data_IF_839674190058
#
_entry.id   IF_839674190058
#
_cell.length_a   1.000
_cell.length_b   1.000
_cell.length_c   1.000
_cell.angle_alpha   90.00
_cell.angle_beta   90.00
_cell.angle_gamma   90.00
#
_symmetry.space_group_name_H-M   'P 1'
#
loop_
_entity.id
_entity.type
_entity.pdbx_description
1 polymer ?
#
# COMPACT_ATOMS: atom_id res chain seq x y z
N UNK A 1 6.42 -24.93 22.05
CA UNK A 1 7.83 -25.20 21.89
C UNK A 1 8.01 -26.24 20.15
N UNK A 2 6.94 -26.74 19.50
CA UNK A 2 6.78 -27.39 18.44
C UNK A 2 6.58 -26.84 17.25
N UNK A 3 5.58 -25.15 16.81
CA UNK A 3 5.51 -24.91 15.76
C UNK A 3 6.66 -23.64 15.23
N UNK A 4 7.97 -23.71 16.13
CA UNK A 4 8.90 -23.21 15.19
C UNK A 4 10.07 -24.09 14.83
N UNK A 5 10.02 -25.25 15.59
CA UNK A 5 10.53 -26.36 14.51
C UNK A 5 10.04 -26.77 13.36
N UNK A 6 8.48 -26.94 13.51
CA UNK A 6 7.98 -27.23 12.18
C UNK A 6 7.94 -26.71 10.84
N UNK A 7 8.31 -24.84 10.85
CA UNK A 7 8.50 -23.82 10.31
C UNK A 7 10.18 -24.22 9.88
N UNK A 8 10.66 -24.91 10.24
CA UNK A 8 12.18 -25.12 9.74
C UNK A 8 12.38 -26.38 8.90
N UNK A 9 11.46 -27.41 9.65
CA UNK A 9 11.36 -28.40 9.07
C UNK A 9 10.52 -28.28 7.21
N UNK A 10 9.50 -27.27 7.56
CA UNK A 10 8.78 -27.10 6.19
C UNK A 10 9.32 -26.23 5.39
N UNK A 11 10.66 -25.25 6.13
CA UNK A 11 11.25 -24.65 4.65
C UNK A 11 12.08 -24.56 3.88
N UNK A 12 11.35 -24.39 2.55
CA UNK A 12 12.42 -24.39 1.73
C UNK A 12 12.97 -23.50 0.99
N UNK A 13 14.26 -22.99 1.02
CA UNK A 13 15.16 -21.94 0.25
C UNK A 13 14.69 -21.46 -0.72
N UNK A 14 14.57 -22.62 -1.41
CA UNK A 14 14.08 -22.38 -3.30
C UNK A 14 12.49 -21.82 -3.68
N UNK A 15 11.84 -21.50 -2.16
CA UNK A 15 10.43 -21.20 -2.46
C UNK A 15 10.12 -19.79 -2.23
N UNK A 16 11.19 -19.52 -2.56
CA UNK A 16 11.16 -17.57 -2.29
C UNK A 16 11.25 -16.55 -1.43
N UNK A 17 10.35 -17.18 0.08
CA UNK A 17 9.78 -16.77 0.97
C UNK A 17 10.59 -16.21 1.98
N UNK A 18 11.34 -15.14 3.20
CA UNK A 18 12.03 -15.27 3.79
C UNK A 18 11.64 -15.93 5.18
N UNK A 19 12.60 -17.11 5.32
CA UNK A 19 11.92 -18.13 6.67
C UNK A 19 11.21 -17.42 7.99
N UNK A 20 11.65 -15.97 7.90
CA UNK A 20 10.74 -14.83 9.05
C UNK A 20 9.88 -14.79 9.03
N UNK A 21 9.50 -14.68 7.77
CA UNK A 21 7.90 -14.58 7.07
C UNK A 21 6.76 -15.78 6.88
N UNK A 22 7.33 -17.05 6.93
CA UNK A 22 7.09 -18.51 6.40
C UNK A 22 6.43 -18.85 7.93
N UNK A 23 7.96 -18.73 8.98
CA UNK A 23 6.98 -18.95 10.22
C UNK A 23 6.33 -18.31 11.02
N UNK A 24 6.51 -16.98 10.69
CA UNK A 24 5.11 -16.14 11.10
C UNK A 24 3.62 -16.33 10.91
N UNK A 25 3.96 -17.37 9.45
CA UNK A 25 2.61 -17.92 9.44
C UNK A 25 1.98 -18.96 9.92
N UNK A 26 2.75 -20.01 9.94
CA UNK A 26 2.71 -21.27 10.60
C UNK A 26 2.64 -21.18 12.07
N UNK A 27 3.53 -20.10 12.46
CA UNK A 27 2.89 -20.33 14.20
C UNK A 27 1.71 -19.10 14.07
N UNK A 28 1.48 -18.24 13.76
CA UNK A 28 0.17 -17.44 13.88
C UNK A 28 -0.90 -18.38 14.03
N UNK A 29 -0.73 -19.36 12.14
CA UNK A 29 -2.13 -20.45 12.28
C UNK A 29 -2.33 -21.49 13.48
N UNK A 30 -0.89 -22.17 13.93
CA UNK A 30 -0.87 -23.09 15.03
C UNK A 30 -0.67 -22.41 16.15
N UNK A 31 -1.15 -21.04 17.03
CA UNK A 31 -1.79 -20.14 17.87
C UNK A 31 -3.12 -20.13 17.40
N UNK A 32 -4.07 -20.25 16.69
CA UNK A 32 -5.52 -20.12 16.39
C UNK A 32 -5.90 -21.00 16.58
N UNK A 33 -5.71 -22.22 15.78
CA UNK A 33 -5.33 -23.67 16.29
C UNK A 33 -5.64 -24.10 17.41
N UNK A 34 -4.63 -23.98 18.63
CA UNK A 34 -4.30 -24.18 19.98
C UNK A 34 -5.51 -23.08 20.62
N UNK A 35 -6.03 -21.75 20.61
CA UNK A 35 -6.92 -21.64 20.70
C UNK A 35 -8.52 -21.86 20.42
N UNK A 36 -8.42 -22.50 19.25
CA UNK A 36 -9.80 -23.10 19.43
C UNK A 36 -9.85 -24.76 19.70
N UNK A 37 -8.90 -25.21 19.97
CA UNK A 37 -8.73 -26.72 20.57
C UNK A 37 -9.16 -26.15 22.10
N UNK A 38 -8.45 -25.30 22.82
CA UNK A 38 -8.81 -25.20 23.75
C UNK A 38 -10.21 -24.12 24.30
N UNK A 39 -10.61 -23.44 23.54
CA UNK A 39 -12.33 -23.26 23.57
C UNK A 39 -13.26 -24.31 23.33
N UNK A 40 -12.83 -25.35 22.16
CA UNK A 40 -13.59 -26.88 22.56
C UNK A 40 -13.47 -27.68 23.83
N UNK A 41 -12.38 -27.59 24.47
CA UNK A 41 -12.03 -28.35 25.38
C UNK A 41 -13.31 -27.84 26.56
N UNK A 42 -13.28 -26.18 26.75
CA UNK A 42 -13.72 -25.27 27.32
C UNK A 42 -15.77 -25.47 26.83
N UNK A 43 -15.77 -26.12 26.15
CA UNK A 43 -17.24 -26.19 25.87
C UNK A 43 -17.85 -27.61 26.04
N UNK A 44 -17.00 -28.51 25.80
CA UNK A 44 -17.42 -30.22 25.74
C UNK A 44 -16.13 -30.83 27.25
N UNK A 45 -16.53 -30.72 28.01
CA UNK A 45 -15.13 -31.60 28.78
C UNK A 45 -15.71 -33.35 28.79
N UNK A 46 -15.89 -33.58 27.62
CA UNK A 46 -16.24 -35.13 28.03
C UNK A 46 -16.55 -35.54 25.97
N UNK A 47 -15.27 -35.78 25.45
CA UNK A 47 -15.59 -36.63 24.89
C UNK A 47 -14.12 -37.03 24.17
N UNK A 48 -13.85 -38.53 24.72
CA UNK A 48 -12.36 -39.22 24.22
C UNK A 48 -12.64 -39.18 22.86
N UNK A 49 -12.20 -38.58 21.98
CA UNK A 49 -12.00 -38.39 20.25
C UNK A 49 -10.35 -38.72 19.88
N UNK A 50 -10.25 -40.07 19.66
CA UNK A 50 -9.05 -40.54 19.48
C UNK A 50 -8.03 -39.64 18.63
N UNK A 51 -6.83 -39.93 19.06
CA UNK A 51 -5.91 -38.85 18.00
C UNK A 51 -5.35 -39.55 16.98
N UNK A 52 -5.86 -40.11 16.07
CA UNK A 52 -5.58 -40.49 14.81
C UNK A 52 -6.35 -40.08 13.51
N UNK A 53 -6.14 -38.43 12.93
CA UNK A 53 -6.86 -37.90 11.67
C UNK A 53 -5.94 -37.44 11.43
N UNK A 54 -4.73 -37.47 11.06
CA UNK A 54 -3.90 -36.75 9.93
C UNK A 54 -4.74 -35.88 8.87
N UNK A 55 -5.41 -34.42 9.20
CA UNK A 55 -5.89 -34.00 7.99
C UNK A 55 -5.35 -33.78 7.34
N UNK A 56 -4.77 -34.61 6.15
CA UNK A 56 -4.24 -33.84 5.09
C UNK A 56 -4.75 -32.12 4.13
N UNK A 57 -3.88 -31.08 4.35
CA UNK A 57 -4.77 -30.20 4.07
C UNK A 57 -4.90 -30.47 2.46
N UNK A 58 -6.24 -30.13 1.89
CA UNK A 58 -6.22 -30.47 0.55
C UNK A 58 -5.64 -29.32 -0.51
N UNK A 59 -5.18 -29.64 -1.46
CA UNK A 59 -4.52 -28.48 -2.42
C UNK A 59 -5.00 -27.62 -2.17
N UNK A 60 -6.91 -27.53 -2.58
CA UNK A 60 -7.60 -26.41 -2.82
C UNK A 60 -7.73 -25.84 -1.32
N UNK A 61 -7.34 -26.05 -0.02
CA UNK A 61 -7.03 -25.17 1.31
C UNK A 61 -5.55 -24.45 1.04
N UNK A 62 -4.87 -25.20 0.54
CA UNK A 62 -3.37 -24.68 0.66
C UNK A 62 -3.51 -23.33 -0.48
N UNK A 63 -4.08 -23.67 -1.34
CA UNK A 63 -4.30 -22.53 -2.74
C UNK A 63 -5.24 -21.18 -2.10
N UNK A 64 -6.17 -21.48 -1.34
CA UNK A 64 -7.06 -20.41 -0.46
C UNK A 64 -6.45 -19.81 0.66
N UNK A 65 -4.67 -20.17 1.43
CA UNK A 65 -4.35 -20.19 2.29
C UNK A 65 -3.07 -18.94 1.81
N UNK A 66 -2.54 -19.53 0.18
CA UNK A 66 -1.97 -19.09 -0.25
C UNK A 66 -2.60 -17.18 -0.74
N UNK A 67 -3.54 -17.50 -1.18
CA UNK A 67 -4.65 -16.13 -1.95
C UNK A 67 -4.66 -14.88 -0.58
N UNK A 68 -5.04 -15.56 0.35
CA UNK A 68 -5.53 -15.04 2.05
C UNK A 68 -3.92 -14.36 2.09
N UNK A 69 -2.94 -15.18 2.56
CA UNK A 69 -1.28 -14.63 2.54
C UNK A 69 -0.89 -13.38 1.50
N UNK A 70 -1.29 -13.67 0.56
CA UNK A 70 -1.01 -12.66 -0.46
C UNK A 70 -2.08 -11.02 -0.32
N UNK A 71 -3.00 -11.24 -0.20
CA UNK A 71 -4.01 -10.39 -0.39
C UNK A 71 -3.66 -9.52 0.65
N UNK A 72 -2.98 -10.17 2.33
CA UNK A 72 -3.09 -9.48 3.69
C UNK A 72 -0.99 -8.88 3.22
N UNK A 73 0.17 -9.22 2.09
CA UNK A 73 0.89 -8.92 1.95
C UNK A 73 0.59 -7.84 1.09
N UNK A 74 -0.13 -7.84 -0.06
CA UNK A 74 -0.27 -6.39 -0.48
C UNK A 74 -1.07 -5.27 0.29
N UNK A 75 -1.69 -5.73 0.97
CA UNK A 75 -2.93 -4.82 1.73
C UNK A 75 -1.60 -4.08 3.46
N UNK A 76 -0.51 -4.91 3.28
CA UNK A 76 0.77 -4.53 4.45
C UNK A 76 1.33 -3.23 3.16
N UNK A 77 2.12 -3.47 2.49
CA UNK A 77 2.41 -3.12 1.15
C UNK A 77 1.89 -1.73 1.20
N UNK A 78 0.17 -1.39 0.86
CA UNK A 78 -0.29 -0.75 0.47
C UNK A 78 -0.40 0.50 1.47
N UNK A 79 -0.60 -0.03 3.28
CA UNK A 79 -0.40 0.79 4.37
C UNK A 79 0.95 1.18 4.38
N UNK A 80 2.24 1.00 4.08
CA UNK A 80 3.25 0.98 3.73
C UNK A 80 3.47 2.13 3.08
N UNK A 81 3.34 2.25 2.00
CA UNK A 81 3.37 2.88 0.83
C UNK A 81 2.24 4.46 1.44
N UNK A 82 0.76 4.22 2.34
CA UNK A 82 -0.06 5.38 2.65
C UNK A 82 1.15 6.24 4.01
N UNK A 83 1.75 5.26 4.79
CA UNK A 83 2.52 6.10 5.65
C UNK A 83 3.65 6.45 4.93
N UNK A 84 4.33 6.15 4.23
CA UNK A 84 5.36 6.84 3.27
C UNK A 84 5.12 7.99 2.52
N UNK A 85 4.21 8.64 2.12
CA UNK A 85 3.38 9.65 1.25
C UNK A 85 3.04 10.16 2.43
N UNK A 86 2.14 10.22 3.63
CA UNK A 86 1.89 11.37 4.58
C UNK A 86 3.33 11.65 4.86
N UNK A 87 4.47 10.76 5.19
CA UNK A 87 5.55 11.67 5.54
C UNK A 87 6.11 12.61 4.53
N UNK A 88 6.25 12.19 3.90
CA UNK A 88 6.58 12.81 2.43
C UNK A 88 5.69 14.61 1.97
N UNK A 89 4.43 13.95 2.33
CA UNK A 89 3.54 15.04 1.91
C UNK A 89 3.42 16.51 3.11
N UNK A 90 3.64 15.94 4.53
CA UNK A 90 4.36 16.60 5.33
C UNK A 90 5.47 17.34 5.24
N UNK A 91 6.65 17.06 4.34
CA UNK A 91 7.68 18.19 4.13
C UNK A 91 7.09 19.08 2.78
N UNK A 92 5.92 18.81 2.33
CA UNK A 92 5.69 19.74 1.74
C UNK A 92 4.15 20.66 2.68
N UNK A 93 3.86 20.54 3.97
CA UNK A 93 3.12 21.08 4.48
C UNK A 93 1.63 20.23 4.08
N UNK A 94 1.08 19.58 3.64
CA UNK A 94 -0.03 18.80 3.07
C UNK A 94 -0.48 17.76 3.85
N UNK A 95 -1.33 17.47 4.40
CA UNK A 95 -2.13 16.59 5.36
C UNK A 95 -3.08 15.96 4.23
N UNK A 96 -3.53 14.23 4.93
CA UNK A 96 -4.23 13.79 3.99
C UNK A 96 -5.90 14.54 3.94
N UNK A 97 -6.18 14.79 5.47
CA UNK A 97 -7.25 15.71 5.61
C UNK A 97 -7.44 17.10 4.94
N UNK A 98 -6.22 17.43 4.59
CA UNK A 98 -6.17 18.90 3.72
C UNK A 98 -6.42 18.28 2.75
N UNK A 99 -6.40 17.32 2.21
CA UNK A 99 -6.42 16.51 0.45
C UNK A 99 -7.67 15.94 0.33
N UNK A 100 -8.60 15.77 1.21
CA UNK A 100 -9.91 15.66 0.76
C UNK A 100 -11.07 16.84 0.61
N UNK A 101 -10.70 18.37 0.90
CA UNK A 101 -11.13 19.15 1.05
C UNK A 101 -10.47 20.16 -0.39
N UNK A 102 -9.42 19.88 -0.87
CA UNK A 102 -9.02 20.59 -2.03
C UNK A 102 -8.77 19.96 -3.01
N UNK A 103 -8.85 18.70 -3.00
CA UNK A 103 -8.84 17.58 -4.15
C UNK A 103 -9.92 18.25 -5.17
N UNK A 104 -9.79 18.50 -6.79
CA UNK A 104 -10.81 19.13 -7.66
C UNK A 104 -11.94 17.93 -7.67
N UNK A 105 -12.98 18.46 -7.20
CA UNK A 105 -14.50 17.78 -7.53
C UNK A 105 -14.65 17.50 -9.23
N UNK A 106 -14.38 18.70 -10.37
CA UNK A 106 -14.85 18.04 -11.53
C UNK A 106 -12.92 17.64 -12.42
N UNK A 107 -13.44 16.58 -13.13
CA UNK A 107 -12.93 15.58 -14.03
C UNK A 107 -11.73 16.62 -14.48
N UNK A 108 -12.15 17.85 -15.56
CA UNK A 108 -11.16 18.57 -15.96
C UNK A 108 -10.33 19.44 -15.04
N UNK A 109 -10.88 19.55 -13.58
CA UNK A 109 -9.61 19.86 -13.13
C UNK A 109 -8.92 19.43 -12.27
N UNK A 110 -9.06 18.13 -12.33
CA UNK A 110 -8.13 16.96 -12.05
C UNK A 110 -7.01 16.45 -12.56
N UNK A 111 -7.68 16.29 -14.33
CA UNK A 111 -6.60 16.37 -15.53
C UNK A 111 -5.86 17.20 -15.77
N UNK A 112 -6.48 18.52 -15.63
CA UNK A 112 -5.62 19.89 -15.92
C UNK A 112 -4.23 19.96 -14.77
N UNK A 113 -4.96 19.28 -13.37
CA UNK A 113 -3.74 19.80 -12.89
C UNK A 113 -2.65 18.10 -12.74
N UNK A 114 -3.32 17.18 -13.01
CA UNK A 114 -2.32 15.80 -13.16
C UNK A 114 -1.24 16.07 -14.45
N UNK A 115 -1.61 16.90 -15.50
CA UNK A 115 -1.09 17.28 -16.45
C UNK A 115 -0.20 18.48 -15.94
N UNK A 116 -0.22 19.41 -15.41
CA UNK A 116 0.72 20.47 -14.67
C UNK A 116 2.00 19.26 -13.93
N UNK A 117 1.37 18.57 -13.35
CA UNK A 117 2.33 17.94 -12.34
C UNK A 117 3.39 17.16 -13.54
N UNK A 118 2.48 16.45 -14.50
CA UNK A 118 3.72 15.55 -15.25
C UNK A 118 4.59 16.48 -15.81
N UNK A 119 4.41 17.75 -16.29
CA UNK A 119 5.17 18.99 -17.17
C UNK A 119 6.19 19.20 -16.06
N UNK A 120 5.94 19.18 -14.74
CA UNK A 120 6.83 19.58 -13.88
C UNK A 120 7.66 18.68 -12.92
N UNK A 121 7.18 16.95 -13.76
CA UNK A 121 8.76 15.64 -13.47
C UNK A 121 9.08 15.49 -14.74
N UNK A 122 8.91 16.09 -15.79
CA UNK A 122 9.23 16.18 -17.28
C UNK A 122 10.43 16.93 -17.38
N UNK A 123 10.42 18.33 -16.65
CA UNK A 123 11.64 19.37 -17.29
C UNK A 123 12.57 19.10 -15.35
N UNK A 124 13.59 18.96 -15.77
CA UNK A 124 14.46 18.56 -14.65
C UNK A 124 14.76 20.13 -13.42
N UNK A 125 14.72 20.86 -14.52
CA UNK A 125 14.88 22.66 -13.89
C UNK A 125 13.47 22.90 -12.73
N UNK A 126 12.67 22.26 -13.57
CA UNK A 126 11.59 22.29 -12.79
C UNK A 126 11.14 21.56 -11.53
N UNK A 127 11.80 20.53 -11.84
CA UNK A 127 11.18 19.03 -10.88
C UNK A 127 12.42 19.25 -9.51
N UNK A 128 13.24 19.75 -10.24
CA UNK A 128 14.94 20.52 -8.99
C UNK A 128 14.15 21.63 -8.24
N UNK A 129 13.46 22.44 -8.61
CA UNK A 129 12.82 23.74 -8.35
C UNK A 129 11.61 23.28 -7.35
N UNK A 130 10.86 22.18 -7.69
CA UNK A 130 9.81 21.90 -6.44
C UNK A 130 10.22 21.19 -5.13
N UNK A 131 11.22 20.19 -5.63
CA UNK A 131 11.88 19.48 -5.27
C UNK A 131 12.93 20.26 -3.62
N UNK A 132 13.49 21.28 -4.20
CA UNK A 132 14.15 21.58 -2.83
C UNK A 132 12.90 23.43 -2.25
N UNK A 133 12.36 23.76 -3.17
CA UNK A 133 11.76 25.14 -2.45
C UNK A 133 10.35 24.66 -1.91
N UNK A 134 9.77 23.21 -2.03
CA UNK A 134 8.52 22.40 -1.68
C UNK A 134 7.10 23.27 -2.45
N UNK A 135 7.41 23.89 -3.51
CA UNK A 135 6.29 24.65 -4.03
C UNK A 135 5.96 24.92 -5.46
N UNK A 136 4.86 25.18 -5.80
CA UNK A 136 5.02 24.87 -7.46
C UNK A 136 5.52 26.18 -8.27
N UNK A 137 6.44 26.32 -8.96
CA UNK A 137 6.48 27.19 -10.00
C UNK A 137 6.05 27.99 -11.08
N UNK A 138 4.88 28.37 -10.14
CA UNK A 138 3.74 29.36 -11.12
C UNK A 138 4.01 29.80 -12.25
N UNK A 139 4.86 30.73 -12.17
CA UNK A 139 5.38 31.52 -13.50
C UNK A 139 6.21 31.10 -14.54
N UNK A 140 7.19 29.59 -14.04
CA UNK A 140 7.46 28.96 -15.29
C UNK A 140 6.52 28.21 -15.58
N UNK A 141 5.70 27.35 -14.84
CA UNK A 141 4.52 26.40 -15.14
C UNK A 141 3.48 27.11 -16.47
N UNK A 142 3.40 28.07 -16.40
CA UNK A 142 2.51 29.45 -17.54
C UNK A 142 2.84 28.76 -18.43
N UNK A 143 4.50 28.91 -18.82
CA UNK A 143 5.16 28.81 -19.97
C UNK A 143 4.51 27.23 -20.88
N UNK A 144 4.26 26.46 -20.26
CA UNK A 144 4.46 24.92 -20.30
C UNK A 144 2.83 23.99 -20.21
N UNK A 145 2.26 24.94 -19.55
CA UNK A 145 0.52 24.24 -19.12
C UNK A 145 -0.21 25.31 -20.36
N UNK A 146 -1.46 24.93 -20.34
CA UNK A 146 -2.17 25.54 -21.06
C UNK A 146 -3.79 25.98 -20.20
N UNK A 147 -2.82 26.26 -19.01
CA UNK A 147 -3.61 26.20 -17.54
C UNK A 147 -3.53 27.47 -17.25
N UNK A 148 -5.21 28.24 -16.77
CA UNK A 148 -4.70 30.19 -16.53
C UNK A 148 -4.01 29.95 -14.93
N UNK A 149 -3.40 31.28 -14.01
CA UNK A 149 -2.73 31.29 -13.11
C UNK A 149 -3.94 30.75 -11.96
N UNK A 150 -4.78 31.41 -12.31
CA UNK A 150 -5.97 31.17 -11.02
C UNK A 150 -6.23 29.75 -10.73
N UNK A 151 -6.29 28.72 -11.78
CA UNK A 151 -6.57 27.17 -11.92
C UNK A 151 -4.86 26.41 -11.30
N UNK A 152 -4.08 27.41 -11.57
CA UNK A 152 -3.22 26.50 -10.85
C UNK A 152 -2.63 26.77 -9.43
N UNK A 153 -2.73 28.09 -9.18
CA UNK A 153 -2.96 28.62 -8.03
C UNK A 153 -4.06 27.87 -6.85
N UNK A 154 -4.90 27.69 -7.49
CA UNK A 154 -6.42 27.11 -6.80
C UNK A 154 -5.69 25.59 -6.75
N UNK A 155 -4.95 25.04 -7.47
CA UNK A 155 -4.70 23.52 -7.17
C UNK A 155 -3.30 23.22 -6.92
N UNK A 156 -2.82 24.02 -6.69
CA UNK A 156 -1.14 24.16 -6.28
C UNK A 156 -0.76 23.19 -5.71
N UNK A 157 -1.60 22.93 -4.01
CA UNK A 157 -1.16 21.76 -3.40
C UNK A 157 -1.62 20.43 -4.28
N UNK A 158 -2.71 20.26 -4.65
CA UNK A 158 -2.95 19.36 -5.49
C UNK A 158 -1.98 18.74 -6.67
N UNK A 159 -1.17 19.78 -6.98
CA UNK A 159 -0.54 19.31 -8.24
C UNK A 159 1.13 18.93 -7.36
N UNK A 160 1.18 19.07 -6.15
CA UNK A 160 2.05 19.06 -5.28
C UNK A 160 2.40 17.89 -5.04
N UNK A 161 0.98 17.19 -5.12
CA UNK A 161 0.71 15.69 -4.46
C UNK A 161 1.02 14.90 -5.23
N UNK A 162 0.24 14.85 -6.92
CA UNK A 162 0.47 14.74 -7.63
C UNK A 162 2.08 14.12 -8.18
N UNK A 163 2.55 15.36 -7.98
CA UNK A 163 4.13 15.35 -8.64
C UNK A 163 4.85 14.54 -7.44
N UNK A 164 4.62 14.50 -6.28
CA UNK A 164 5.44 13.80 -5.30
C UNK A 164 4.96 12.11 -5.42
N UNK A 165 3.96 11.81 -5.73
CA UNK A 165 3.29 10.41 -6.19
C UNK A 165 4.12 9.71 -7.49
N UNK A 166 4.33 11.21 -8.64
CA UNK A 166 4.82 10.43 -9.70
C UNK A 166 6.12 10.37 -9.63
N UNK A 167 6.92 11.18 -8.92
CA UNK A 167 8.44 11.16 -8.56
C UNK A 167 8.88 10.28 -7.33
N UNK A 168 8.18 9.70 -6.25
CA UNK A 168 8.27 8.33 -5.82
C UNK A 168 7.88 6.96 -6.14
N UNK A 169 8.57 6.31 -5.17
CA UNK A 169 7.82 4.92 -5.82
C UNK A 169 6.65 4.34 -5.03
N UNK A 170 5.91 4.74 -5.22
CA UNK A 170 4.39 4.37 -4.78
C UNK A 170 3.23 3.27 -5.89
N UNK A 171 4.19 2.46 -6.03
CA UNK A 171 3.52 1.50 -7.13
C UNK A 171 1.87 1.14 -7.12
N UNK A 172 1.66 0.88 -5.63
CA UNK A 172 0.21 0.78 -5.22
C UNK A 172 -0.32 1.81 -5.35
N UNK A 173 -0.46 2.68 -4.68
CA UNK A 173 -1.09 4.15 -4.95
C UNK A 173 -1.25 4.68 -6.03
N UNK A 174 0.11 4.37 -6.88
CA UNK A 174 -0.45 4.87 -8.46
C UNK A 174 -1.23 3.89 -9.40
N UNK A 175 -1.43 2.65 -9.07
CA UNK A 175 -2.68 1.79 -9.43
C UNK A 175 -3.60 2.30 -9.22
N UNK A 176 -3.96 2.78 -8.07
CA UNK A 176 -5.03 2.89 -7.64
C UNK A 176 -5.97 4.29 -8.21
N UNK A 177 -4.60 5.34 -8.63
CA UNK A 177 -5.25 6.60 -9.09
C UNK A 177 -5.43 6.32 -10.65
N UNK A 178 -4.53 5.49 -11.40
CA UNK A 178 -5.01 5.07 -12.31
C UNK A 178 -6.56 4.20 -13.11
N UNK A 179 -6.99 3.71 -11.81
CA UNK A 179 -8.48 3.30 -11.74
C UNK A 179 -9.49 4.75 -11.66
N UNK A 180 -9.13 6.14 -11.81
CA UNK A 180 -9.93 7.16 -11.76
C UNK A 180 -9.11 8.22 -12.10
N UNK A 181 -7.86 8.55 -12.91
CA UNK A 181 -7.38 9.42 -13.51
C UNK A 181 -6.19 8.99 -14.09
N UNK A 182 -5.74 9.15 -15.55
CA UNK A 182 -5.08 8.93 -16.42
C UNK A 182 -3.99 9.54 -15.40
N UNK A 183 -3.00 8.73 -15.08
CA UNK A 183 -1.59 9.63 -14.38
C UNK A 183 -0.91 9.00 -15.35
#
# INVERSE_FOLDING_TARGET
MIAFNDAIDLYSKEKGSSFLAFAKVIIKRKVIDHIRKEQRQYIYPSLNVSEEEELEDSPMEITEAKKIFQLNEESWYRKQEIIELAKHLKAYKISFQELTEISPKHRDARESAVFAAKQLVKDPILSEYVSIKKRVPIKKLLKVVPVSKKTLERNRKYILTVFIILTGEYQYIKEYLEGGVDL
#
